data_IF_153618880186
#
_entry.id   IF_153618880186
#
_cell.length_a   1.000
_cell.length_b   1.000
_cell.length_c   1.000
_cell.angle_alpha   90.00
_cell.angle_beta   90.00
_cell.angle_gamma   90.00
#
_symmetry.space_group_name_H-M   'P 1'
#
loop_
_entity.id
_entity.type
_entity.pdbx_description
1 polymer ?
#
# COMPACT_ATOMS: atom_id res chain seq x y z
N UNK A 1 13.51 -12.16 11.09
CA UNK A 1 12.81 -11.61 10.44
C UNK A 1 11.39 -11.86 10.36
N UNK A 2 10.22 -10.98 10.24
CA UNK A 2 8.96 -11.18 10.17
C UNK A 2 8.70 -12.99 8.92
N UNK A 3 7.73 -13.42 9.39
CA UNK A 3 7.47 -14.50 8.74
C UNK A 3 6.13 -13.98 7.51
N UNK A 4 5.60 -15.01 7.18
CA UNK A 4 4.39 -14.84 5.94
C UNK A 4 3.14 -14.24 7.20
N UNK A 5 2.98 -14.43 8.07
CA UNK A 5 1.78 -14.40 9.08
C UNK A 5 1.61 -13.07 9.60
N UNK A 6 3.26 -12.80 10.45
CA UNK A 6 3.79 -11.53 10.91
C UNK A 6 3.13 -10.21 9.50
N UNK A 7 3.47 -10.62 8.65
CA UNK A 7 3.06 -9.19 7.57
C UNK A 7 1.47 -9.34 7.38
N UNK A 8 0.93 -10.55 7.43
CA UNK A 8 -0.71 -10.53 7.61
C UNK A 8 -0.97 -9.65 8.29
N UNK A 9 -0.90 -10.10 9.63
CA UNK A 9 -0.88 -9.19 11.25
C UNK A 9 -0.64 -7.90 10.75
N UNK A 10 0.21 -7.77 10.31
CA UNK A 10 0.89 -5.91 9.92
C UNK A 10 -0.54 -5.58 9.19
N UNK A 11 -0.57 -5.79 8.07
CA UNK A 11 -1.40 -5.83 6.89
C UNK A 11 -2.88 -5.29 7.84
N UNK A 12 -3.60 -6.12 8.29
CA UNK A 12 -4.97 -6.12 9.47
C UNK A 12 -4.48 -4.57 9.94
N UNK A 13 -3.26 -4.53 10.98
CA UNK A 13 -3.49 -3.50 11.93
C UNK A 13 -3.42 -2.42 10.81
N UNK A 14 -2.56 -2.01 9.97
CA UNK A 14 -2.63 -1.10 9.37
C UNK A 14 -3.78 -0.70 8.55
N UNK A 15 -4.69 -1.68 8.07
CA UNK A 15 -5.89 -1.22 7.94
C UNK A 15 -6.55 -1.08 8.64
N UNK A 16 -7.04 -1.55 9.66
CA UNK A 16 -7.70 -0.80 10.98
C UNK A 16 -7.47 0.10 11.17
N UNK A 17 -6.17 0.26 11.31
CA UNK A 17 -5.68 2.56 12.19
C UNK A 17 -6.05 3.36 10.36
N UNK A 18 -6.07 2.75 9.34
CA UNK A 18 -6.87 3.43 8.20
C UNK A 18 -8.43 3.78 8.38
N UNK A 19 -8.78 2.80 8.73
CA UNK A 19 -10.13 3.01 8.74
C UNK A 19 -10.79 4.20 9.94
N UNK A 20 -9.75 3.48 11.61
CA UNK A 20 -9.99 4.49 12.28
C UNK A 20 -9.78 5.92 12.00
N UNK A 21 -8.62 6.48 11.38
CA UNK A 21 -8.24 7.72 10.45
C UNK A 21 -9.32 8.25 10.04
N UNK A 22 -9.81 7.29 9.11
CA UNK A 22 -10.32 8.29 8.25
C UNK A 22 -11.93 8.87 9.12
N UNK A 23 -12.56 7.91 10.08
CA UNK A 23 -13.28 8.65 11.07
C UNK A 23 -13.15 9.94 11.50
N UNK A 24 -12.00 10.06 11.61
CA UNK A 24 -11.27 11.47 12.29
C UNK A 24 -11.15 12.60 11.17
N UNK A 25 -11.85 13.63 11.14
CA UNK A 25 -11.83 14.77 10.21
C UNK A 25 -10.25 15.45 10.51
N UNK A 26 -9.81 15.06 11.18
CA UNK A 26 -8.23 16.04 11.54
C UNK A 26 -6.85 15.55 10.64
N UNK A 27 -6.99 14.07 10.33
CA UNK A 27 -5.97 13.08 10.25
C UNK A 27 -6.23 11.88 9.18
N UNK A 28 -7.10 12.45 8.20
CA UNK A 28 -7.63 11.45 7.30
C UNK A 28 -6.73 11.53 6.34
N UNK A 29 -5.77 12.64 6.11
CA UNK A 29 -4.86 12.10 4.94
C UNK A 29 -3.91 11.02 5.37
N UNK A 30 -3.49 10.33 6.52
CA UNK A 30 -2.53 9.62 6.92
C UNK A 30 -3.60 8.44 6.77
N UNK A 31 -4.49 8.06 6.56
CA UNK A 31 -5.00 6.95 6.26
C UNK A 31 -4.55 6.21 4.94
N UNK A 32 -4.55 7.16 4.18
CA UNK A 32 -3.97 6.86 2.86
C UNK A 32 -1.60 6.67 3.07
N UNK A 33 -1.69 6.70 4.35
CA UNK A 33 -0.40 6.47 4.60
C UNK A 33 -0.54 4.58 5.35
N UNK A 34 -1.37 4.89 6.28
CA UNK A 34 -1.57 3.75 6.86
C UNK A 34 -2.17 2.34 5.68
N UNK A 35 -3.20 2.88 4.99
CA UNK A 35 -3.70 1.91 3.80
C UNK A 35 -2.01 1.43 2.81
N UNK A 36 -1.58 2.37 2.44
CA UNK A 36 -0.44 1.82 1.79
C UNK A 36 0.21 0.81 2.22
N UNK A 37 0.32 1.13 3.54
CA UNK A 37 2.04 -0.09 4.07
C UNK A 37 0.61 -1.02 4.25
N UNK A 38 -0.23 -1.30 4.43
CA UNK A 38 -1.06 -2.24 4.64
C UNK A 38 -0.95 -3.14 3.51
N UNK A 39 -1.20 -2.58 2.21
CA UNK A 39 -0.90 -2.95 0.63
C UNK A 39 0.55 -3.47 0.65
N UNK A 40 2.19 -2.72 0.88
CA UNK A 40 2.84 -3.21 1.12
C UNK A 40 3.05 -4.52 1.40
N UNK A 41 2.35 -4.83 2.97
CA UNK A 41 2.75 -6.05 3.79
C UNK A 41 2.36 -6.94 3.05
N UNK A 42 1.06 -7.39 2.80
CA UNK A 42 0.10 -8.02 1.43
C UNK A 42 1.03 -8.52 0.73
N UNK A 43 1.66 -7.76 -0.16
CA UNK A 43 2.54 -7.81 -1.28
C UNK A 43 4.13 -8.77 -0.84
N UNK A 44 5.11 -8.44 0.55
CA UNK A 44 5.63 -8.82 0.92
C UNK A 44 5.61 -10.12 1.28
N UNK A 45 4.21 -10.35 2.17
CA UNK A 45 3.66 -11.69 2.77
C UNK A 45 3.63 -12.52 1.52
N UNK A 46 3.27 -12.25 0.03
CA UNK A 46 3.33 -12.92 -1.00
C UNK A 46 4.58 -13.06 -1.71
N UNK A 47 5.54 -12.28 -1.47
CA UNK A 47 6.76 -13.26 -1.49
C UNK A 47 7.36 -13.38 -0.87
N UNK A 48 7.26 -13.60 -0.01
CA UNK A 48 7.80 -14.69 1.37
C UNK A 48 7.27 -15.80 1.57
N UNK A 49 6.08 -16.21 0.59
CA UNK A 49 4.71 -17.47 0.66
C UNK A 49 6.01 -17.53 -0.40
N UNK A 50 5.86 -17.32 -1.90
CA UNK A 50 6.27 -17.97 -3.48
C UNK A 50 8.23 -18.25 -2.67
N UNK A 51 8.61 -17.34 -2.25
CA UNK A 51 10.41 -17.51 -2.50
C UNK A 51 10.81 -18.33 -1.39
N UNK A 52 10.14 -17.79 0.10
CA UNK A 52 10.60 -18.75 1.37
C UNK A 52 11.77 -17.47 1.35
N UNK A 53 11.45 -16.45 1.47
CA UNK A 53 12.95 -15.34 1.19
C UNK A 53 11.93 -13.47 1.59
N UNK A 54 12.94 -13.15 1.87
CA UNK A 54 12.68 -11.74 2.04
C UNK A 54 13.04 -10.59 1.26
N UNK A 55 12.14 -9.34 0.72
CA UNK A 55 12.93 -8.68 0.27
C UNK A 55 14.56 -8.25 -0.16
N UNK A 56 14.82 -7.78 1.07
CA UNK A 56 16.17 -7.83 1.34
C UNK A 56 17.36 -8.90 0.57
N UNK A 57 17.04 -9.89 0.72
CA UNK A 57 17.47 -11.07 0.18
C UNK A 57 17.02 -11.16 -0.96
N UNK A 58 15.91 -10.95 -1.77
CA UNK A 58 16.19 -10.95 -3.11
C UNK A 58 16.38 -10.02 -4.20
N UNK A 59 15.92 -8.86 -3.72
CA UNK A 59 16.45 -7.22 -4.48
C UNK A 59 18.03 -7.63 -5.03
N UNK A 60 18.20 -6.89 -5.52
CA UNK A 60 19.39 -6.64 -6.27
C UNK A 60 20.57 -5.33 -5.51
N UNK A 61 21.63 -5.28 -5.24
CA UNK A 61 22.24 -4.42 -4.65
C UNK A 61 22.26 -2.89 -5.00
N UNK A 62 22.05 -2.86 -6.04
CA UNK A 62 21.78 -1.08 -7.03
C UNK A 62 19.92 -1.18 -6.61
N UNK A 63 19.34 -1.76 -6.04
CA UNK A 63 17.93 -1.89 -6.66
C UNK A 63 17.58 -1.38 -4.77
N UNK A 64 16.26 0.03 -4.94
CA UNK A 64 15.64 0.57 -3.68
C UNK A 64 14.66 -0.88 -3.89
N UNK A 65 13.84 -0.94 -2.27
CA UNK A 65 13.00 -2.08 -1.96
C UNK A 65 11.77 -1.54 -2.83
N UNK A 66 11.83 -0.39 -3.06
CA UNK A 66 10.92 0.38 -3.60
C UNK A 66 10.78 -0.14 -4.88
N UNK A 67 12.01 -0.11 -6.03
CA UNK A 67 12.00 -0.55 -7.47
C UNK A 67 11.36 -1.94 -7.97
N UNK A 68 12.09 -2.65 -6.71
CA UNK A 68 11.82 -4.06 -6.40
C UNK A 68 10.42 -4.72 -6.30
N UNK A 69 10.29 -4.08 -5.77
CA UNK A 69 8.26 -4.39 -5.27
C UNK A 69 7.51 -4.09 -6.94
N UNK A 70 7.91 -2.56 -7.02
CA UNK A 70 7.29 -2.42 -8.49
C UNK A 70 7.46 -3.65 -9.92
N UNK A 71 8.98 -3.97 -10.03
CA UNK A 71 8.79 -4.98 -10.86
C UNK A 71 8.37 -6.41 -10.49
N UNK A 72 8.62 -6.80 -9.16
CA UNK A 72 7.63 -8.07 -8.46
C UNK A 72 6.40 -8.01 -9.21
N UNK A 73 6.00 -6.56 -8.71
CA UNK A 73 4.22 -7.33 -9.06
C UNK A 73 3.89 -7.07 -10.47
N UNK A 74 4.67 -6.17 -11.27
CA UNK A 74 4.38 -5.84 -13.01
C UNK A 74 4.92 -7.72 -13.77
N UNK A 75 5.22 -8.19 -12.88
CA UNK A 75 6.33 -9.19 -13.31
C UNK A 75 4.90 -10.35 -13.01
N UNK A 76 4.05 -10.57 -12.03
CA UNK A 76 4.10 -11.70 -10.91
C UNK A 76 2.67 -11.41 -11.19
N UNK A 77 1.82 -10.44 -11.33
CA UNK A 77 0.49 -9.85 -10.95
C UNK A 77 -0.08 -9.08 -12.64
N UNK A 78 -1.74 -9.11 -12.18
CA UNK A 78 -1.90 -8.24 -13.73
C UNK A 78 -1.78 -6.52 -13.46
N UNK A 79 -1.58 -6.22 -14.88
CA UNK A 79 -1.91 -4.74 -14.54
C UNK A 79 -2.56 -3.80 -13.96
N UNK A 80 -3.76 -4.71 -13.49
CA UNK A 80 -5.03 -4.29 -12.62
C UNK A 80 -4.53 -3.53 -10.97
N UNK A 81 -3.74 -5.15 -10.42
CA UNK A 81 -3.35 -5.19 -9.49
C UNK A 81 -2.12 -3.86 -9.22
N UNK A 82 -1.01 -3.85 -10.28
CA UNK A 82 0.22 -2.77 -10.23
C UNK A 82 -0.73 -1.23 -10.60
N UNK A 83 -1.48 -1.54 -11.10
CA UNK A 83 -2.60 -0.23 -11.20
C UNK A 83 -2.97 0.60 -9.74
N UNK A 84 -3.59 -0.19 -9.10
CA UNK A 84 -3.87 -0.25 -7.69
C UNK A 84 -2.62 0.00 -6.84
N UNK A 85 -2.03 -0.82 -6.62
CA UNK A 85 -1.30 -0.69 -5.68
C UNK A 85 0.05 0.47 -6.03
N UNK A 86 0.53 0.36 -6.68
CA UNK A 86 1.21 2.08 -7.46
C UNK A 86 0.03 2.93 -7.19
N UNK A 87 -1.17 3.10 -7.23
CA UNK A 87 -2.24 4.22 -6.98
C UNK A 87 -2.33 4.69 -5.28
N UNK A 88 -1.97 3.62 -4.33
CA UNK A 88 -1.71 3.68 -3.01
C UNK A 88 -0.46 4.59 -2.60
N UNK A 89 0.50 3.36 -3.16
CA UNK A 89 1.96 4.35 -3.22
C UNK A 89 2.14 5.73 -3.22
N UNK A 90 1.43 5.96 -4.17
CA UNK A 90 1.83 7.51 -5.12
C UNK A 90 0.74 8.03 -3.96
N UNK A 91 -0.78 8.12 -3.91
CA UNK A 91 -1.02 8.98 -2.09
C UNK A 91 0.03 9.32 -1.33
N UNK A 92 0.53 7.69 -0.83
CA UNK A 92 1.04 7.64 0.33
C UNK A 92 2.14 8.64 0.02
N UNK A 93 2.90 8.78 -0.93
CA UNK A 93 3.97 9.48 -1.24
C UNK A 93 3.71 10.83 -1.59
N UNK A 94 2.91 11.76 -1.93
CA UNK A 94 2.02 12.85 -2.08
C UNK A 94 2.10 13.30 -0.53
N UNK A 95 1.47 12.60 0.60
CA UNK A 95 0.56 13.17 1.55
C UNK A 95 2.20 13.21 2.57
N UNK A 96 3.08 12.26 2.38
CA UNK A 96 4.59 12.39 3.20
C UNK A 96 5.34 13.20 2.70
N UNK A 97 5.77 13.57 1.37
CA UNK A 97 7.05 13.98 1.00
C UNK A 97 6.37 15.28 0.28
N UNK A 98 5.13 15.92 0.53
CA UNK A 98 4.52 16.83 -0.68
C UNK A 98 5.06 16.81 -2.00
N UNK A 99 4.66 15.52 -2.73
CA UNK A 99 5.65 15.30 -3.84
C UNK A 99 4.22 15.84 -4.82
N UNK A 100 4.99 16.84 -5.90
CA UNK A 100 4.11 17.50 -6.64
C UNK A 100 3.93 18.88 -6.80
N UNK A 101 4.21 19.62 -5.74
CA UNK A 101 4.00 20.95 -5.30
C UNK A 101 5.14 21.96 -5.58
N UNK A 102 5.42 22.90 -6.59
CA UNK A 102 6.11 24.07 -6.59
C UNK A 102 5.52 25.39 -6.29
N UNK A 103 4.66 25.26 -5.09
CA UNK A 103 4.04 26.68 -4.89
C UNK A 103 4.74 27.45 -3.90
N UNK A 104 4.29 28.75 -4.33
CA UNK A 104 4.66 29.51 -3.51
C UNK A 104 4.72 29.90 -2.38
N UNK A 105 3.97 28.91 -1.28
CA UNK A 105 3.40 28.65 -0.63
C UNK A 105 2.93 27.69 0.08
N UNK A 106 3.63 26.98 1.92
CA UNK A 106 2.99 26.03 2.16
C UNK A 106 1.82 25.79 2.01
N UNK A 107 1.41 24.47 2.10
CA UNK A 107 -0.08 23.62 2.25
C UNK A 107 -0.12 22.67 2.88
N UNK A 108 -0.84 22.72 3.67
CA UNK A 108 -0.86 21.21 4.54
C UNK A 108 -1.53 20.28 4.21
N UNK A 109 -0.78 19.07 4.22
CA UNK A 109 -0.96 17.53 3.53
C UNK A 109 -2.52 17.27 3.54
N UNK A 110 -3.51 17.46 4.70
CA UNK A 110 -4.79 17.17 4.40
C UNK A 110 -5.41 17.76 3.37
N UNK A 111 -4.78 18.87 2.37
CA UNK A 111 -5.31 19.64 1.34
C UNK A 111 -5.07 18.60 0.11
N UNK A 112 -4.24 18.16 0.19
CA UNK A 112 -4.05 17.57 -1.13
C UNK A 112 -4.93 16.62 -1.88
N UNK A 113 -5.93 15.61 -0.92
CA UNK A 113 -6.95 14.69 -0.83
C UNK A 113 -8.16 15.40 0.43
N UNK A 114 -9.13 15.15 -0.63
CA UNK A 114 -10.80 15.51 0.13
C UNK A 114 -11.11 14.13 0.89
N UNK A 115 -11.62 14.53 1.99
CA UNK A 115 -12.02 12.91 2.97
C UNK A 115 -12.32 11.80 1.78
N UNK A 116 -13.35 12.58 0.92
CA UNK A 116 -13.97 11.69 -0.14
C UNK A 116 -13.13 11.06 -0.83
N UNK A 117 -12.07 11.51 -1.38
CA UNK A 117 -11.05 10.77 -2.10
C UNK A 117 -10.13 9.38 -1.05
N UNK A 118 -10.06 9.88 -0.14
CA UNK A 118 -9.73 8.96 1.03
C UNK A 118 -10.48 7.93 0.82
N UNK A 119 -11.66 7.96 1.62
CA UNK A 119 -12.88 6.94 1.66
C UNK A 119 -13.17 5.74 0.25
N UNK A 120 -12.98 6.90 -1.03
CA UNK A 120 -12.85 5.97 -1.87
C UNK A 120 -11.67 4.64 -2.68
N UNK A 121 -10.31 5.35 -2.05
CA UNK A 121 -9.44 4.48 -1.17
C UNK A 121 -9.49 3.17 -0.38
N UNK A 122 -10.15 4.10 0.73
CA UNK A 122 -10.11 2.68 1.67
C UNK A 122 -11.55 1.66 1.29
N UNK A 123 -12.63 2.13 0.95
CA UNK A 123 -13.63 1.26 0.80
C UNK A 123 -14.04 1.14 -0.74
N UNK A 124 -13.17 0.91 -1.40
CA UNK A 124 -13.30 0.82 -2.98
C UNK A 124 -12.48 0.36 -3.42
N UNK A 125 -11.10 1.39 -3.73
CA UNK A 125 -10.03 0.64 -4.34
C UNK A 125 -9.10 -0.58 -3.22
N UNK A 126 -9.25 -0.39 -1.84
CA UNK A 126 -8.58 -1.74 -1.18
C UNK A 126 -9.19 -2.68 -0.88
N UNK A 127 -10.28 -2.89 -1.10
CA UNK A 127 -11.41 -4.17 -1.26
C UNK A 127 -11.18 -5.04 -2.49
N UNK A 128 -11.09 -3.98 -3.92
CA UNK A 128 -11.15 -4.52 -4.89
C UNK A 128 -9.56 -4.64 -5.19
N UNK A 129 -8.14 -4.67 -4.38
CA UNK A 129 -7.19 -4.85 -4.79
C UNK A 129 -6.72 -5.95 -3.66
N UNK A 130 -7.76 -6.60 -2.51
CA UNK A 130 -7.33 -7.41 -1.66
C UNK A 130 -7.90 -8.73 -2.70
N UNK A 131 -8.98 -8.35 -3.13
CA UNK A 131 -9.99 -9.25 -4.18
C UNK A 131 -9.12 -10.05 -5.01
N UNK A 132 -8.46 -9.14 -5.96
CA UNK A 132 -7.84 -9.23 -7.16
C UNK A 132 -6.81 -10.25 -6.77
N UNK A 133 -6.06 -9.59 -5.67
CA UNK A 133 -4.67 -10.00 -5.30
C UNK A 133 -4.60 -11.69 -4.85
N UNK A 134 -6.10 -11.98 -3.71
CA UNK A 134 -6.25 -13.07 -3.38
C UNK A 134 -6.68 -14.54 -4.37
N UNK A 135 -7.30 -13.90 -5.41
CA UNK A 135 -7.79 -14.10 -6.53
C UNK A 135 -6.48 -14.78 -7.51
N UNK A 136 -5.45 -14.12 -8.14
CA UNK A 136 -4.50 -14.51 -9.15
C UNK A 136 -3.13 -15.24 -7.59
N UNK A 137 -2.86 -14.69 -6.31
CA UNK A 137 -2.21 -15.95 -5.72
C UNK A 137 -2.80 -17.20 -5.32
N UNK A 138 -3.48 -17.69 -5.35
CA UNK A 138 -4.13 -18.62 -5.66
C UNK A 138 -4.26 -18.60 -3.35
N UNK A 139 -4.02 -17.54 -2.52
CA UNK A 139 -3.87 -17.53 -1.25
C UNK A 139 -5.30 -17.10 -0.65
N UNK A 140 -5.89 -17.05 0.54
CA UNK A 140 -6.72 -16.60 0.97
C UNK A 140 -6.09 -15.35 2.03
N UNK A 141 -6.28 -14.42 1.63
CA UNK A 141 -6.16 -13.31 2.13
C UNK A 141 -7.21 -12.41 2.75
N UNK A 142 -8.21 -13.08 3.44
CA UNK A 142 -8.97 -12.42 4.53
C UNK A 142 -8.60 -11.33 5.46
N UNK A 143 -8.69 -10.32 5.22
CA UNK A 143 -8.35 -8.91 5.79
C UNK A 143 -9.50 -7.79 5.43
#
# INVERSE_FOLDING_TARGET
MPNFIDHIHQAEHNKKVSEYLLTDNQYYDWALVTIFYSSLHLIEALIINTFHKNTNQLRRSDQTAYNFMEEFIKINYSDKIWKLYHSFQQASMVVRYLHHYKALSPIPSHSYYKKTHVEHFIEKKFPSFTQLLTSESNLNLII
#
